data_IF_886802073097
#
_entry.id   IF_886802073097
#
_cell.length_a   1.000
_cell.length_b   1.000
_cell.length_c   1.000
_cell.angle_alpha   90.00
_cell.angle_beta   90.00
_cell.angle_gamma   90.00
#
_symmetry.space_group_name_H-M   'P 1'
#
loop_
_entity.id
_entity.type
_entity.pdbx_description
1 polymer ?
#
# COMPACT_ATOMS: atom_id res chain seq x y z
N UNK A 1 43.22 -53.44 19.94
CA UNK A 1 43.99 -52.56 20.73
C UNK A 1 43.66 -50.98 20.08
N UNK A 2 42.75 -50.34 20.56
CA UNK A 2 42.67 -49.68 22.10
C UNK A 2 44.17 -48.29 21.74
N UNK A 3 43.61 -46.95 21.50
CA UNK A 3 43.09 -45.86 22.23
C UNK A 3 42.77 -44.39 21.88
N UNK A 4 41.95 -44.15 22.49
CA UNK A 4 41.76 -42.49 22.13
C UNK A 4 42.78 -41.83 22.23
N UNK A 5 42.97 -40.62 22.09
CA UNK A 5 42.62 -38.81 22.94
C UNK A 5 43.40 -38.26 21.81
N UNK A 6 42.42 -37.27 21.91
CA UNK A 6 42.44 -35.49 22.09
C UNK A 6 43.81 -34.71 21.68
N UNK A 7 43.11 -33.83 20.94
CA UNK A 7 43.61 -32.25 21.17
C UNK A 7 42.54 -31.23 20.82
N UNK A 8 42.12 -30.83 21.97
CA UNK A 8 41.23 -29.34 22.15
C UNK A 8 42.09 -28.44 21.58
N UNK A 9 41.71 -26.92 20.75
CA UNK A 9 41.79 -25.56 20.82
C UNK A 9 40.53 -24.93 20.54
N UNK A 10 40.76 -24.23 21.71
CA UNK A 10 39.79 -23.42 22.32
C UNK A 10 39.92 -21.99 21.03
N UNK A 11 38.46 -21.42 20.96
CA UNK A 11 38.84 -20.01 20.65
C UNK A 11 37.22 -19.75 21.26
N UNK A 12 37.33 -19.03 22.25
CA UNK A 12 36.19 -18.28 22.64
C UNK A 12 36.15 -16.75 22.27
N UNK A 13 35.49 -16.21 21.27
CA UNK A 13 35.08 -15.22 21.14
C UNK A 13 34.06 -14.57 22.04
N UNK A 14 33.69 -13.82 23.21
CA UNK A 14 32.84 -13.86 23.94
C UNK A 14 32.00 -12.54 23.67
N UNK A 15 30.85 -12.79 23.79
CA UNK A 15 29.95 -11.54 23.23
C UNK A 15 29.64 -11.43 25.00
N UNK A 16 30.00 -9.92 25.26
CA UNK A 16 29.81 -9.06 26.49
C UNK A 16 29.31 -7.88 25.91
N UNK A 17 27.98 -7.23 25.45
CA UNK A 17 27.22 -6.02 26.78
C UNK A 17 25.95 -6.21 26.84
N UNK A 18 25.76 -5.89 27.77
CA UNK A 18 24.67 -5.49 28.94
C UNK A 18 23.27 -4.91 28.04
N UNK A 19 21.83 -5.49 28.62
CA UNK A 19 20.54 -5.50 28.20
C UNK A 19 20.40 -3.73 29.05
N UNK A 20 19.72 -2.75 28.08
CA UNK A 20 19.05 -2.35 29.03
C UNK A 20 17.54 -1.46 27.76
N UNK A 21 16.66 -1.51 28.20
CA UNK A 21 15.05 -0.85 27.46
C UNK A 21 15.27 -0.07 26.03
N UNK A 22 14.36 -0.56 25.77
CA UNK A 22 13.43 0.28 24.33
C UNK A 22 12.90 -0.49 23.23
N UNK A 23 11.69 -0.82 23.47
CA UNK A 23 10.52 -1.17 22.59
C UNK A 23 10.69 -1.94 21.33
N UNK A 24 11.30 -2.92 21.02
CA UNK A 24 10.51 -4.00 19.90
C UNK A 24 8.82 -3.07 19.45
N UNK A 25 9.35 -2.67 18.09
CA UNK A 25 8.38 -2.36 17.47
C UNK A 25 8.43 -4.19 16.57
N UNK A 26 7.03 -4.94 17.25
CA UNK A 26 6.36 -5.83 16.71
C UNK A 26 5.85 -4.98 14.94
N UNK A 27 6.65 -5.24 14.03
CA UNK A 27 5.77 -4.90 12.88
C UNK A 27 4.84 -6.17 12.44
N UNK A 28 3.77 -6.79 13.32
CA UNK A 28 2.43 -7.19 13.01
C UNK A 28 1.90 -7.42 11.31
N UNK A 29 2.76 -8.59 11.11
CA UNK A 29 1.84 -8.70 9.64
C UNK A 29 0.27 -9.14 9.78
N UNK A 30 -0.69 -8.23 10.26
CA UNK A 30 -1.78 -8.46 10.61
C UNK A 30 -2.72 -9.50 9.67
N UNK A 31 -2.63 -10.99 9.42
CA UNK A 31 -3.55 -11.40 8.41
C UNK A 31 -5.22 -10.93 9.18
N UNK A 32 -5.56 -10.27 8.53
CA UNK A 32 -6.66 -9.84 8.43
C UNK A 32 -8.08 -10.67 8.70
N UNK A 33 -8.51 -11.25 10.09
CA UNK A 33 -9.75 -11.82 10.02
C UNK A 33 -11.12 -11.00 10.08
N UNK A 34 -11.86 -11.19 8.86
CA UNK A 34 -13.01 -10.42 8.96
C UNK A 34 -13.74 -11.06 9.49
N UNK A 35 -14.65 -10.25 10.95
CA UNK A 35 -16.13 -10.95 11.39
C UNK A 35 -17.19 -9.84 11.32
N UNK A 36 -18.56 -10.13 11.08
CA UNK A 36 -19.19 -9.06 11.13
C UNK A 36 -19.85 -7.94 9.67
N UNK A 37 -20.74 -8.40 9.06
CA UNK A 37 -21.69 -7.36 8.69
C UNK A 37 -21.33 -6.53 7.43
N UNK A 38 -21.04 -6.69 5.91
CA UNK A 38 -20.97 -5.86 5.29
C UNK A 38 -19.72 -4.83 5.52
N UNK A 39 -18.09 -5.91 5.37
CA UNK A 39 -17.23 -5.48 5.31
C UNK A 39 -16.76 -4.58 3.90
N UNK A 40 -16.69 -3.55 4.02
CA UNK A 40 -15.98 -2.40 2.66
C UNK A 40 -14.99 -3.00 2.78
N UNK A 41 -14.87 -3.04 1.43
CA UNK A 41 -13.18 -2.80 1.10
C UNK A 41 -11.98 -2.33 2.39
N UNK A 42 -10.81 -3.28 2.81
CA UNK A 42 -10.38 -2.29 3.35
C UNK A 42 -9.76 -0.74 3.10
N UNK A 43 -9.39 -0.06 4.01
CA UNK A 43 -8.85 1.24 3.62
C UNK A 43 -7.98 2.27 4.70
N UNK A 44 -7.09 2.58 3.86
CA UNK A 44 -6.17 3.79 5.33
C UNK A 44 -7.34 5.18 5.33
N UNK A 45 -6.97 5.01 6.54
CA UNK A 45 -7.69 6.15 7.41
C UNK A 45 -7.20 7.04 7.94
N UNK A 46 -6.90 8.34 8.18
CA UNK A 46 -5.43 9.22 9.05
C UNK A 46 -7.01 10.28 9.32
N UNK A 47 -6.12 11.12 10.31
CA UNK A 47 -7.24 11.77 10.77
C UNK A 47 -8.65 12.41 9.77
N UNK A 48 -9.47 11.43 10.41
CA UNK A 48 -11.01 11.97 9.66
C UNK A 48 -10.61 11.48 8.01
N UNK A 49 -9.95 11.49 7.18
CA UNK A 49 -9.52 11.52 5.82
C UNK A 49 -9.10 10.05 5.06
N UNK A 50 -9.69 9.57 4.24
CA UNK A 50 -9.19 8.09 3.53
C UNK A 50 -8.46 8.51 2.65
N UNK A 51 -7.19 7.48 2.17
CA UNK A 51 -6.25 7.68 1.38
C UNK A 51 -6.95 7.10 -0.29
N UNK A 52 -7.13 8.06 -1.11
CA UNK A 52 -7.70 7.50 -2.31
C UNK A 52 -6.24 7.67 -3.33
N UNK A 53 -5.83 6.42 -4.12
CA UNK A 53 -5.24 6.06 -5.18
C UNK A 53 -5.96 6.35 -6.79
N UNK A 54 -4.70 7.33 -7.13
CA UNK A 54 -5.14 8.03 -8.56
C UNK A 54 -3.59 8.42 -9.32
N UNK A 55 -3.94 8.18 -10.76
CA UNK A 55 -2.73 8.25 -11.55
C UNK A 55 -2.80 9.99 -12.12
N UNK A 56 -2.37 11.42 -11.41
CA UNK A 56 -2.57 12.56 -11.94
C UNK A 56 -1.47 13.10 -12.67
N UNK A 57 -0.73 12.51 -13.20
CA UNK A 57 0.24 12.65 -14.43
C UNK A 57 -0.24 12.04 -15.62
N UNK A 58 0.11 12.77 -16.96
CA UNK A 58 -0.47 11.86 -17.96
C UNK A 58 -0.32 10.65 -18.29
N UNK A 59 -0.92 9.64 -18.74
CA UNK A 59 -0.44 8.31 -19.00
C UNK A 59 -1.78 7.33 -18.75
N UNK A 60 -1.84 5.97 -18.80
CA UNK A 60 -2.75 5.39 -18.38
C UNK A 60 -3.50 5.34 -16.91
N UNK A 61 -4.75 6.01 -17.20
CA UNK A 61 -5.04 6.38 -15.36
C UNK A 61 -5.33 4.97 -14.60
N UNK A 62 -4.86 5.30 -13.22
CA UNK A 62 -5.09 4.08 -12.63
C UNK A 62 -6.58 2.88 -12.72
N UNK A 63 -7.69 4.27 -12.17
CA UNK A 63 -9.21 3.86 -12.08
C UNK A 63 -9.50 3.80 -13.26
N UNK A 64 -9.33 5.10 -14.26
CA UNK A 64 -10.18 4.74 -15.41
C UNK A 64 -9.84 4.03 -16.31
N UNK A 65 -8.74 2.96 -16.25
CA UNK A 65 -8.72 2.04 -17.17
C UNK A 65 -9.45 0.66 -16.62
N UNK A 66 -8.47 -0.04 -15.17
CA UNK A 66 -8.94 -1.07 -14.85
C UNK A 66 -10.03 -1.09 -14.31
N UNK A 67 -11.29 0.16 -13.98
CA UNK A 67 -12.42 0.25 -13.20
C UNK A 67 -12.58 -1.07 -12.42
N UNK A 68 -11.86 -0.91 -11.01
CA UNK A 68 -11.46 -2.15 -9.72
C UNK A 68 -11.77 -1.12 -8.95
N UNK A 69 -12.50 -0.74 -8.12
CA UNK A 69 -13.01 0.03 -7.14
C UNK A 69 -12.08 -0.56 -5.80
N UNK A 70 -12.09 -1.69 -5.61
CA UNK A 70 -11.25 -1.80 -3.90
C UNK A 70 -9.68 -1.61 -4.44
N UNK A 71 -9.13 -1.03 -5.66
CA UNK A 71 -7.88 -0.82 -6.17
C UNK A 71 -7.63 0.96 -5.78
N UNK A 72 -8.73 1.29 -5.56
CA UNK A 72 -8.70 3.23 -4.82
C UNK A 72 -8.20 2.92 -3.77
N UNK A 73 -9.03 2.01 -3.01
CA UNK A 73 -8.33 2.40 -1.53
C UNK A 73 -7.24 1.14 -0.73
N UNK A 74 -6.60 0.13 -1.50
CA UNK A 74 -5.75 -1.03 -1.38
C UNK A 74 -4.87 -0.85 -0.65
N UNK A 75 -4.96 -1.03 0.64
CA UNK A 75 -3.91 -0.18 1.66
C UNK A 75 -2.24 -0.85 1.88
N UNK A 76 -2.14 -1.75 1.27
CA UNK A 76 -0.73 -2.16 0.77
C UNK A 76 -0.48 -1.19 -0.23
N UNK A 77 -1.25 -0.81 -1.25
CA UNK A 77 -0.45 0.10 -2.55
C UNK A 77 -0.55 1.56 -1.84
N UNK A 78 -1.52 1.95 -0.87
CA UNK A 78 -1.14 2.80 -0.04
C UNK A 78 0.12 3.49 0.45
N UNK A 79 0.59 1.69 0.92
CA UNK A 79 1.84 1.96 1.80
C UNK A 79 2.99 1.86 0.68
N UNK A 80 2.81 1.11 -0.51
CA UNK A 80 3.64 1.59 -1.62
C UNK A 80 4.25 2.67 -1.83
N UNK A 81 3.16 3.56 -2.21
CA UNK A 81 3.09 4.86 -2.64
C UNK A 81 3.78 5.52 -1.77
N UNK A 82 3.55 5.45 -0.51
CA UNK A 82 4.59 6.42 0.78
C UNK A 82 5.69 5.58 0.96
N UNK A 83 6.01 4.52 1.00
CA UNK A 83 7.59 4.18 1.08
C UNK A 83 8.41 4.77 -0.60
N UNK A 84 7.50 5.45 -1.43
CA UNK A 84 7.97 5.87 -2.49
C UNK A 84 9.06 4.49 -3.57
N UNK A 85 7.99 3.69 -3.38
CA UNK A 85 7.92 1.84 -4.02
C UNK A 85 8.02 2.14 -5.46
N UNK A 86 9.00 1.67 -6.72
CA UNK A 86 8.48 1.48 -7.84
C UNK A 86 7.23 1.17 -8.59
N UNK A 87 6.85 1.59 -9.50
CA UNK A 87 5.11 0.77 -10.33
C UNK A 87 6.08 -0.40 -10.66
N UNK A 88 6.73 -1.00 -10.97
CA UNK A 88 6.98 -2.33 -11.35
C UNK A 88 6.76 -2.86 -10.06
N UNK A 89 7.07 -2.91 -8.73
CA UNK A 89 6.65 -3.40 -7.22
C UNK A 89 4.81 -3.36 -7.29
N UNK A 90 4.42 -2.39 -7.25
CA UNK A 90 2.69 -2.33 -7.27
C UNK A 90 2.29 -3.55 -8.30
N UNK A 91 2.63 -3.45 -9.46
CA UNK A 91 2.30 -4.13 -10.43
C UNK A 91 2.60 -5.58 -10.06
N UNK A 92 3.82 -6.16 -9.63
CA UNK A 92 4.13 -7.75 -9.04
C UNK A 92 3.17 -7.86 -8.24
N UNK A 93 3.06 -7.27 -6.76
CA UNK A 93 1.94 -6.93 -5.94
C UNK A 93 0.63 -7.54 -6.49
N UNK A 94 -0.25 -6.37 -7.76
CA UNK A 94 -1.41 -6.17 -8.34
C UNK A 94 -1.55 -7.84 -8.93
N UNK A 95 0.09 -8.41 -9.70
CA UNK A 95 -0.53 -9.78 -10.50
C UNK A 95 -0.26 -10.77 -9.40
N UNK A 96 0.34 -10.63 -8.30
CA UNK A 96 0.39 -11.70 -7.20
C UNK A 96 -0.89 -11.55 -6.51
N UNK A 97 -1.75 -11.07 -6.63
CA UNK A 97 -3.44 -10.73 -5.92
C UNK A 97 -4.29 -11.06 -7.36
N UNK A 98 -3.64 -10.99 -8.41
CA UNK A 98 -4.35 -11.80 -9.56
C UNK A 98 -5.37 -10.49 -9.79
N UNK A 99 -5.01 -9.09 -9.49
CA UNK A 99 -5.92 -8.27 -10.34
C UNK A 99 -5.84 -8.10 -11.57
N UNK A 100 -6.65 -8.95 -12.97
CA UNK A 100 -5.97 -9.15 -14.03
C UNK A 100 -6.15 -8.29 -15.43
N UNK A 101 -6.85 -6.71 -14.91
CA UNK A 101 -7.00 -5.59 -15.74
C UNK A 101 -5.82 -4.82 -15.33
N UNK A 102 -4.58 -4.72 -14.68
CA UNK A 102 -4.26 -3.79 -14.04
C UNK A 102 -2.45 -4.18 -14.88
N UNK A 103 -2.00 -3.66 -15.71
CA UNK A 103 -1.10 -3.55 -16.54
C UNK A 103 0.08 -2.15 -15.96
N UNK A 104 1.15 -2.87 -15.74
CA UNK A 104 2.74 -2.15 -15.57
C UNK A 104 2.73 -0.60 -15.93
N UNK A 105 2.13 -0.33 -16.78
CA UNK A 105 1.64 1.14 -17.42
C UNK A 105 1.33 2.04 -16.58
N UNK A 106 0.15 1.45 -15.88
CA UNK A 106 -0.68 1.89 -15.10
C UNK A 106 -0.21 2.41 -13.38
N UNK A 107 0.53 1.98 -13.28
CA UNK A 107 1.14 1.91 -12.07
C UNK A 107 2.16 2.78 -11.47
N UNK A 108 2.51 3.90 -12.55
CA UNK A 108 3.94 4.47 -12.73
C UNK A 108 3.22 6.09 -12.35
N UNK A 109 3.68 6.55 -11.40
CA UNK A 109 3.23 8.33 -11.24
C UNK A 109 1.94 8.14 -10.25
N UNK A 110 1.70 7.29 -10.00
CA UNK A 110 0.33 7.07 -8.57
C UNK A 110 0.91 7.72 -7.49
N UNK A 111 -0.10 8.44 -6.92
CA UNK A 111 -0.60 9.26 -6.26
C UNK A 111 -1.54 9.42 -5.25
N UNK A 112 -1.85 9.29 -3.65
CA UNK A 112 -2.58 9.53 -2.87
C UNK A 112 -3.02 10.70 -2.31
N UNK A 113 -4.39 11.27 -2.82
CA UNK A 113 -5.60 11.89 -2.04
C UNK A 113 -5.96 12.07 -1.01
N UNK A 114 -5.54 12.49 0.13
CA UNK A 114 -6.78 12.45 1.40
C UNK A 114 -8.04 12.78 1.72
N UNK A 115 -8.90 12.20 0.94
CA UNK A 115 -10.28 12.77 0.98
C UNK A 115 -11.09 12.62 1.89
N UNK A 116 -11.80 13.45 3.15
CA UNK A 116 -12.84 13.56 3.95
C UNK A 116 -13.33 12.17 3.83
N UNK A 117 -13.56 11.39 4.78
CA UNK A 117 -14.79 9.99 5.00
C UNK A 117 -15.99 10.62 5.07
N UNK A 118 -16.43 11.64 4.94
CA UNK A 118 -17.93 12.12 5.29
C UNK A 118 -18.16 12.98 3.23
N UNK A 119 -17.41 12.89 2.48
CA UNK A 119 -17.32 13.49 1.49
C UNK A 119 -17.57 12.36 0.54
N UNK A 120 -18.22 12.55 -0.68
CA UNK A 120 -18.22 11.75 -1.62
C UNK A 120 -17.28 12.09 -2.86
N UNK A 121 -16.71 11.46 -3.68
CA UNK A 121 -16.14 11.93 -4.62
C UNK A 121 -16.10 11.40 -6.14
N UNK A 122 -15.39 11.44 -7.09
CA UNK A 122 -15.64 10.71 -8.61
C UNK A 122 -13.81 10.96 -8.87
N UNK A 123 -13.53 9.84 -9.66
CA UNK A 123 -12.39 10.02 -10.32
C UNK A 123 -13.00 10.73 -11.71
N UNK A 124 -12.10 11.67 -12.17
CA UNK A 124 -12.46 12.40 -13.53
C UNK A 124 -10.73 12.40 -14.30
N UNK A 125 -11.21 11.58 -15.70
CA UNK A 125 -9.80 11.73 -16.13
C UNK A 125 -10.44 12.47 -17.50
N UNK A 126 -9.32 13.42 -17.76
CA UNK A 126 -9.30 14.11 -19.01
C UNK A 126 -7.91 14.37 -19.49
N UNK A 127 -7.62 14.31 -20.49
CA UNK A 127 -6.18 14.26 -21.50
C UNK A 127 -5.35 13.07 -21.12
N UNK A 128 -5.50 12.19 -20.34
CA UNK A 128 -4.49 11.10 -19.82
C UNK A 128 -4.04 11.20 -18.74
N UNK A 129 -4.99 12.30 -18.09
CA UNK A 129 -4.79 12.52 -16.49
C UNK A 129 -5.74 12.78 -14.94
N UNK A 130 -5.85 11.80 -14.56
CA UNK A 130 -6.69 11.47 -13.30
C UNK A 130 -6.88 12.74 -12.22
N UNK A 131 -7.84 12.96 -12.09
CA UNK A 131 -8.17 13.92 -10.79
C UNK A 131 -9.45 13.80 -10.27
N UNK A 132 -9.28 14.13 -8.66
CA UNK A 132 -10.09 13.49 -7.62
C UNK A 132 -11.27 14.44 -7.50
N UNK A 133 -12.40 14.90 -7.95
CA UNK A 133 -13.21 16.10 -8.07
C UNK A 133 -14.53 15.60 -6.57
N UNK A 134 -14.07 16.28 -5.61
CA UNK A 134 -14.82 16.11 -4.61
C UNK A 134 -16.88 16.90 -4.83
N UNK A 135 -17.41 16.33 -4.46
CA UNK A 135 -18.99 16.41 -4.67
C UNK A 135 -19.06 17.58 -4.34
N UNK A 136 -18.70 18.25 -3.09
CA UNK A 136 -18.90 19.42 -2.16
C UNK A 136 -18.33 20.44 -3.57
N UNK A 137 -17.41 20.67 -4.07
CA UNK A 137 -16.52 21.02 -5.08
C UNK A 137 -17.04 21.42 -6.64
N UNK A 138 -17.64 20.50 -7.02
CA UNK A 138 -18.34 20.32 -8.42
C UNK A 138 -19.31 20.81 -9.09
N UNK A 139 -19.00 21.60 -9.24
CA UNK A 139 -19.73 23.67 -9.74
C UNK A 139 -20.73 22.89 -10.87
N UNK A 140 -22.10 22.83 -10.87
CA UNK A 140 -22.94 23.05 -12.18
C UNK A 140 -23.96 24.47 -12.09
N UNK A 141 -24.28 24.51 -13.70
CA UNK A 141 -24.71 25.87 -14.00
C UNK A 141 -26.30 24.97 -14.30
N UNK A 142 -27.37 25.81 -13.86
CA UNK A 142 -28.59 25.43 -14.65
C UNK A 142 -29.00 26.31 -16.05
N UNK A 143 -29.69 25.48 -17.03
CA UNK A 143 -29.75 25.91 -18.58
C UNK A 143 -30.86 26.77 -18.69
#
# INVERSE_FOLDING_TARGET
>A
MEKDLSSSVHLELGIKTKRKSGQETEVSHGHFIPNSGITRAPRVIRDGKVAVIYQPHHGLGWYSEHKIEALLFAPEIVFMIEQEESGSKVYEYCRSMKYGSVMDIMCDGLSINWVPVSEEFRIHEYDGSEKIVLKSTDQWFIA
#
